data_IF_534172944519
#
_entry.id   IF_534172944519
#
_cell.length_a   1.000
_cell.length_b   1.000
_cell.length_c   1.000
_cell.angle_alpha   90.00
_cell.angle_beta   90.00
_cell.angle_gamma   90.00
#
_symmetry.space_group_name_H-M   'P 1'
#
loop_
_entity.id
_entity.type
_entity.pdbx_description
1 polymer ?
#
# COMPACT_ATOMS: atom_id res chain seq x y z
N UNK A 1 9.23 7.99 14.34
CA UNK A 1 8.87 8.40 13.47
C UNK A 1 7.52 7.43 12.97
N UNK A 2 5.93 7.75 12.87
CA UNK A 2 5.47 6.64 12.26
C UNK A 2 5.25 6.90 10.37
N UNK A 3 6.25 8.07 9.94
CA UNK A 3 5.93 8.64 8.53
C UNK A 3 7.31 7.28 8.12
N UNK A 4 8.42 7.34 8.39
CA UNK A 4 9.18 6.44 8.42
C UNK A 4 9.07 5.01 8.16
N UNK A 5 7.57 5.11 9.38
CA UNK A 5 7.80 3.09 9.34
C UNK A 5 6.74 3.15 8.02
N UNK A 6 6.11 3.98 7.75
CA UNK A 6 4.95 3.60 6.90
C UNK A 6 5.72 3.70 5.73
N UNK A 7 6.08 4.41 5.29
CA UNK A 7 7.38 4.49 4.34
C UNK A 7 8.01 2.92 3.71
N UNK A 8 9.16 2.32 5.06
CA UNK A 8 9.22 1.16 4.81
C UNK A 8 8.07 -0.01 4.83
N UNK A 9 6.96 0.56 5.09
CA UNK A 9 5.78 -0.78 4.72
C UNK A 9 5.41 -0.71 3.22
N UNK A 10 5.31 -0.05 3.32
CA UNK A 10 4.87 0.57 1.40
C UNK A 10 5.59 0.02 0.46
N UNK A 11 6.85 -0.03 0.93
CA UNK A 11 8.34 -0.35 -0.08
C UNK A 11 8.51 -2.15 0.01
N UNK A 12 8.30 -2.33 1.10
CA UNK A 12 7.96 -4.03 1.68
C UNK A 12 6.81 -4.60 0.58
N UNK A 13 5.91 -4.10 0.83
CA UNK A 13 4.00 -4.40 0.52
C UNK A 13 3.57 -4.33 -0.56
N UNK A 14 4.52 -3.81 -0.98
CA UNK A 14 4.01 -2.94 -2.46
C UNK A 14 4.86 -2.86 -3.18
N UNK A 15 4.82 -3.04 -4.92
CA UNK A 15 5.55 -3.16 -5.71
C UNK A 15 5.24 -1.75 -6.12
N UNK A 16 6.63 -1.22 -7.28
CA UNK A 16 6.76 0.00 -7.98
C UNK A 16 5.71 0.88 -8.69
N UNK A 17 5.27 -0.48 -9.54
CA UNK A 17 3.81 -0.47 -10.44
C UNK A 17 2.70 -0.18 -9.21
N UNK A 18 2.32 -0.92 -8.51
CA UNK A 18 1.39 -0.76 -7.40
C UNK A 18 1.45 1.21 -6.41
N UNK A 19 2.50 1.27 -5.95
CA UNK A 19 2.73 2.47 -5.63
C UNK A 19 2.24 3.73 -7.03
N UNK A 20 2.56 3.61 -8.04
CA UNK A 20 2.71 4.59 -9.30
C UNK A 20 0.67 4.58 -9.43
N UNK A 21 0.30 3.54 -9.45
CA UNK A 21 -1.09 3.20 -9.29
C UNK A 21 -1.43 3.90 -8.42
N UNK A 22 -1.27 3.78 -7.15
CA UNK A 22 -1.91 4.95 -5.68
C UNK A 22 -1.50 6.18 -5.78
N UNK A 23 -0.61 6.72 -6.51
CA UNK A 23 -0.14 8.07 -6.59
C UNK A 23 -1.15 9.30 -7.44
N UNK A 24 -1.47 7.97 -8.35
CA UNK A 24 -2.47 8.13 -9.63
C UNK A 24 -4.29 8.72 -9.06
N UNK A 25 -4.64 7.73 -8.83
CA UNK A 25 -5.70 7.41 -8.07
C UNK A 25 -5.95 8.27 -6.75
N UNK A 26 -4.72 8.60 -6.00
CA UNK A 26 -5.06 9.79 -4.85
C UNK A 26 -4.86 11.33 -5.86
N UNK A 27 -4.00 11.59 -7.28
CA UNK A 27 -3.90 12.81 -7.53
C UNK A 27 -5.56 13.18 -8.15
N UNK A 28 -5.94 11.81 -8.76
CA UNK A 28 -7.61 12.26 -9.38
C UNK A 28 -8.43 12.59 -8.27
N UNK A 29 -8.36 11.41 -6.69
CA UNK A 29 -9.13 11.76 -5.80
C UNK A 29 -9.41 13.57 -5.32
N UNK A 30 -7.72 14.05 -5.38
CA UNK A 30 -7.67 15.67 -4.99
C UNK A 30 -8.21 16.18 -6.27
N UNK A 31 -8.05 16.04 -7.65
CA UNK A 31 -8.47 16.89 -8.64
C UNK A 31 -10.01 17.26 -8.74
N UNK A 32 -11.16 15.47 -8.28
CA UNK A 32 -12.29 15.54 -8.35
C UNK A 32 -13.12 16.69 -7.15
N UNK A 33 -12.05 16.56 -5.82
CA UNK A 33 -12.51 17.28 -4.56
C UNK A 33 -12.23 19.00 -5.04
N UNK A 34 -10.98 19.29 -6.08
CA UNK A 34 -11.07 20.65 -6.65
C UNK A 34 -12.22 20.68 -7.66
N UNK A 35 -12.45 19.88 -8.31
CA UNK A 35 -13.57 19.78 -9.43
C UNK A 35 -14.69 20.48 -8.77
N UNK A 36 -14.97 19.87 -7.80
CA UNK A 36 -16.52 19.85 -6.89
C UNK A 36 -16.40 21.15 -6.36
N UNK A 37 -15.59 21.60 -5.72
CA UNK A 37 -15.71 22.68 -5.10
C UNK A 37 -15.30 24.08 -6.01
N UNK A 38 -14.76 23.74 -7.20
CA UNK A 38 -14.07 24.62 -7.99
C UNK A 38 -13.18 25.60 -7.52
N UNK A 39 -12.29 25.07 -6.64
CA UNK A 39 -11.20 25.61 -6.34
C UNK A 39 -9.68 25.28 -6.27
N UNK A 40 -8.34 25.78 -6.19
CA UNK A 40 -7.44 25.70 -6.50
C UNK A 40 -6.38 24.99 -5.69
N UNK A 41 -6.80 25.12 -4.26
CA UNK A 41 -6.05 25.19 -3.20
C UNK A 41 -7.40 24.45 -2.15
N UNK A 42 -6.62 23.62 -0.81
CA UNK A 42 -7.43 23.27 0.36
C UNK A 42 -7.49 25.05 1.30
N UNK A 43 -6.82 25.91 1.26
CA UNK A 43 -7.36 26.96 1.87
C UNK A 43 -7.94 27.79 1.27
N UNK A 44 -8.24 27.68 -0.28
CA UNK A 44 -9.67 28.29 -0.74
C UNK A 44 -10.65 27.24 -0.36
N UNK A 45 -10.40 25.94 -0.35
CA UNK A 45 -12.08 25.38 0.26
C UNK A 45 -12.59 26.01 1.83
N UNK A 46 -11.34 25.60 2.52
CA UNK A 46 -11.71 26.34 4.02
C UNK A 46 -11.86 27.88 4.00
N UNK A 47 -11.66 28.15 3.23
CA UNK A 47 -12.51 29.90 3.37
C UNK A 47 -13.48 30.26 2.48
N UNK A 48 -14.03 28.94 1.49
CA UNK A 48 -15.02 29.50 1.05
C UNK A 48 -16.53 28.47 1.87
N UNK A 49 -16.05 27.53 3.22
CA UNK A 49 -16.85 26.45 4.45
C UNK A 49 -17.36 27.71 5.29
N UNK A 50 -18.67 27.41 5.60
CA UNK A 50 -19.17 27.95 6.63
C UNK A 50 -19.41 26.83 7.73
N UNK A 51 -19.02 27.36 9.12
CA UNK A 51 -19.32 26.47 9.91
C UNK A 51 -20.68 25.49 10.27
N UNK A 52 -20.82 24.54 9.78
CA UNK A 52 -21.79 23.37 9.39
C UNK A 52 -22.12 22.45 8.20
N UNK A 53 -21.34 23.23 7.32
CA UNK A 53 -21.11 23.03 5.82
C UNK A 53 -20.78 20.99 5.92
N UNK A 54 -21.19 20.25 5.12
CA UNK A 54 -20.77 19.44 4.97
C UNK A 54 -19.48 19.26 4.35
N UNK A 55 -19.01 20.11 3.41
CA UNK A 55 -17.68 20.15 3.09
C UNK A 55 -16.37 20.16 3.77
N UNK A 56 -16.61 20.43 4.66
CA UNK A 56 -15.41 20.43 6.00
C UNK A 56 -14.97 18.46 6.26
N UNK A 57 -15.97 17.96 5.29
CA UNK A 57 -15.17 16.17 5.52
C UNK A 57 -14.08 16.34 4.10
N UNK A 58 -14.37 16.59 3.41
CA UNK A 58 -13.43 17.14 2.15
C UNK A 58 -12.20 17.72 2.26
N UNK A 59 -12.21 19.46 3.50
CA UNK A 59 -11.37 19.35 3.99
C UNK A 59 -10.45 18.50 4.18
N UNK A 60 -10.46 17.42 5.41
CA UNK A 60 -9.89 16.48 5.86
C UNK A 60 -9.64 15.35 4.95
N UNK A 61 -10.61 14.78 3.95
CA UNK A 61 -9.88 14.09 2.71
C UNK A 61 -9.01 14.69 2.29
N UNK A 62 -8.64 15.82 1.90
CA UNK A 62 -7.71 16.29 1.09
C UNK A 62 -6.69 16.09 1.68
N UNK A 63 -6.82 16.71 3.26
CA UNK A 63 -5.28 16.41 3.98
C UNK A 63 -5.00 15.11 4.01
N UNK A 64 -5.67 14.38 4.37
CA UNK A 64 -5.53 12.96 4.31
C UNK A 64 -4.53 12.16 2.75
N UNK A 65 -5.32 12.95 1.83
CA UNK A 65 -4.52 12.53 -0.10
C UNK A 65 -3.10 13.12 0.31
N UNK A 66 -3.12 14.61 0.52
CA UNK A 66 -1.51 15.31 0.45
C UNK A 66 -0.57 14.49 1.28
N UNK A 67 -0.73 14.08 2.55
CA UNK A 67 0.08 12.98 3.27
C UNK A 67 0.69 11.56 2.90
N UNK A 68 -0.83 11.08 2.62
CA UNK A 68 -0.58 9.80 1.47
C UNK A 68 0.19 9.87 0.22
N UNK A 69 0.37 11.11 -0.77
CA UNK A 69 1.19 11.42 -1.53
C UNK A 69 2.58 11.72 -0.90
N UNK A 70 2.30 12.60 -0.19
CA UNK A 70 3.72 12.78 0.27
C UNK A 70 4.83 11.30 0.58
N UNK A 71 4.13 10.55 1.51
CA UNK A 71 4.89 8.65 2.22
C UNK A 71 4.73 8.10 0.73
N UNK A 72 3.70 8.09 -0.59
CA UNK A 72 3.84 6.94 -1.47
C UNK A 72 5.29 7.77 -2.56
N UNK A 73 5.27 8.94 -3.07
CA UNK A 73 6.26 9.64 -3.54
C UNK A 73 8.08 9.34 -2.90
N UNK A 74 7.88 9.69 -1.50
CA UNK A 74 8.87 8.92 -0.73
C UNK A 74 9.31 7.36 -0.65
N UNK A 75 8.20 6.75 -1.05
CA UNK A 75 8.54 4.96 -0.89
C UNK A 75 8.81 4.57 -2.59
N UNK A 76 8.48 5.75 -3.30
CA UNK A 76 8.62 5.79 -4.69
C UNK A 76 10.38 6.07 -4.96
N UNK A 77 10.73 7.23 -4.42
CA UNK A 77 11.88 7.76 -4.67
C UNK A 77 13.30 6.57 -4.09
N UNK A 78 12.49 6.04 -3.04
CA UNK A 78 13.09 4.56 -2.76
C UNK A 78 13.78 3.54 -3.53
N UNK A 79 12.54 3.71 -4.74
CA UNK A 79 12.80 2.43 -5.39
C UNK A 79 14.06 3.14 -6.40
N UNK A 80 14.11 4.60 -6.72
CA UNK A 80 14.80 5.12 -7.72
C UNK A 80 16.17 4.95 -7.26
N UNK A 81 15.93 4.69 -6.07
CA UNK A 81 18.09 4.54 -5.03
C UNK A 81 18.46 2.52 -5.51
N UNK A 82 17.45 2.13 -5.89
CA UNK A 82 17.95 0.95 -6.00
C UNK A 82 17.96 0.51 -7.44
N UNK A 83 19.42 0.65 -8.16
CA UNK A 83 20.01 0.26 -9.42
C UNK A 83 19.68 -1.28 -9.67
N UNK A 84 18.51 -2.50 -8.79
CA UNK A 84 18.74 -3.50 -9.25
C UNK A 84 17.07 -3.63 -9.34
N UNK A 85 16.48 -3.61 -10.63
CA UNK A 85 14.79 -3.72 -10.29
C UNK A 85 14.25 -5.50 -10.61
N UNK A 86 15.82 -6.19 -9.72
CA UNK A 86 15.53 -7.61 -10.16
C UNK A 86 15.03 -8.28 -8.29
N UNK A 87 14.61 -7.32 -7.16
CA UNK A 87 13.86 -7.73 -5.88
C UNK A 87 12.83 -7.50 -5.66
N UNK A 88 11.40 -6.69 -6.46
CA UNK A 88 10.76 -6.45 -6.09
C UNK A 88 9.38 -7.13 -6.45
N UNK A 89 9.38 -8.46 -6.04
CA UNK A 89 8.17 -9.07 -6.14
C UNK A 89 8.20 -11.09 -5.21
N UNK A 90 9.56 -10.69 -4.69
CA UNK A 90 10.05 -12.10 -4.82
C UNK A 90 9.47 -12.50 -3.12
N UNK A 91 8.25 -12.23 -2.49
CA UNK A 91 7.96 -12.48 -1.42
C UNK A 91 6.59 -13.02 -1.70
N UNK A 92 5.42 -12.67 -2.48
CA UNK A 92 4.45 -13.16 -2.68
C UNK A 92 4.49 -14.95 -3.15
N UNK A 93 5.31 -15.25 -3.27
CA UNK A 93 5.20 -16.57 -3.90
C UNK A 93 5.52 -17.85 -2.71
N UNK A 94 5.13 -17.41 -2.07
CA UNK A 94 6.14 -18.37 -0.33
C UNK A 94 4.41 -18.46 0.40
N UNK A 95 3.13 -18.10 0.45
CA UNK A 95 1.75 -18.38 0.94
C UNK A 95 1.54 -19.37 -0.23
N UNK A 96 1.46 -19.48 -1.00
CA UNK A 96 0.97 -20.74 -1.97
C UNK A 96 1.37 -21.61 -2.11
N UNK A 97 2.38 -22.14 -1.36
CA UNK A 97 2.79 -23.87 -2.23
C UNK A 97 2.94 -24.61 -0.79
N UNK A 98 1.95 -24.85 0.16
CA UNK A 98 1.64 -25.69 1.16
C UNK A 98 0.18 -26.79 0.59
N UNK A 99 0.49 -26.90 -0.64
CA UNK A 99 0.05 -28.59 -1.12
C UNK A 99 0.75 -28.84 -2.09
N UNK A 100 1.00 -30.28 -1.55
CA UNK A 100 1.76 -31.37 -1.98
C UNK A 100 3.15 -31.53 -1.30
N UNK A 101 3.41 -32.34 -0.20
CA UNK A 101 4.35 -33.43 0.21
C UNK A 101 2.97 -34.57 0.40
N UNK A 102 2.93 -35.39 -0.82
CA UNK A 102 3.22 -36.91 -0.64
C UNK A 102 3.01 -38.05 0.49
N UNK A 103 1.29 -37.88 0.39
CA UNK A 103 0.42 -39.29 0.82
C UNK A 103 1.47 -40.47 0.28
N UNK A 104 2.54 -40.95 1.00
CA UNK A 104 3.28 -41.84 0.38
C UNK A 104 2.86 -43.33 0.88
N UNK A 105 2.50 -44.13 0.16
CA UNK A 105 1.94 -45.84 1.03
C UNK A 105 3.26 -46.09 0.88
N UNK A 106 3.79 -47.70 2.22
CA UNK A 106 4.43 -48.34 2.29
C UNK A 106 4.55 -48.00 3.53
N UNK A 107 3.73 -48.29 4.75
CA UNK A 107 4.31 -50.06 4.93
C UNK A 107 5.33 -50.41 5.88
N UNK A 108 5.19 -50.46 7.14
CA UNK A 108 6.29 -50.66 8.25
C UNK A 108 5.50 -51.72 9.09
N UNK A 109 6.41 -52.67 9.29
CA UNK A 109 5.66 -54.18 9.83
C UNK A 109 6.00 -53.96 11.32
N UNK A 110 4.73 -54.51 12.14
CA UNK A 110 5.20 -54.78 13.39
C UNK A 110 5.08 -56.48 13.22
N UNK A 111 6.18 -56.53 13.42
CA UNK A 111 7.39 -57.84 14.11
C UNK A 111 8.65 -57.31 14.22
N UNK A 112 9.07 -57.41 15.82
CA UNK A 112 8.84 -58.92 16.73
C UNK A 112 9.92 -58.10 17.86
N UNK A 113 9.67 -58.58 18.82
CA UNK A 113 10.35 -59.61 20.11
C UNK A 113 11.00 -59.77 21.20
N UNK A 114 10.42 -59.62 22.34
CA UNK A 114 11.16 -59.70 23.68
C UNK A 114 12.02 -59.89 24.16
N UNK A 115 12.58 -59.25 25.78
CA UNK A 115 13.34 -59.72 26.55
C UNK A 115 12.55 -59.70 28.00
#
# INVERSE_FOLDING_TARGET
MLAMRRIAAIHREHTKAEIRKSIKELQEERANIKESHEVGTIDELTLALDAGDDGWGDVARWRQIEQNLEIAQAALALYGFDTDDSHAAAVRTAESTTERRERGAFGDETSRTTA
#
